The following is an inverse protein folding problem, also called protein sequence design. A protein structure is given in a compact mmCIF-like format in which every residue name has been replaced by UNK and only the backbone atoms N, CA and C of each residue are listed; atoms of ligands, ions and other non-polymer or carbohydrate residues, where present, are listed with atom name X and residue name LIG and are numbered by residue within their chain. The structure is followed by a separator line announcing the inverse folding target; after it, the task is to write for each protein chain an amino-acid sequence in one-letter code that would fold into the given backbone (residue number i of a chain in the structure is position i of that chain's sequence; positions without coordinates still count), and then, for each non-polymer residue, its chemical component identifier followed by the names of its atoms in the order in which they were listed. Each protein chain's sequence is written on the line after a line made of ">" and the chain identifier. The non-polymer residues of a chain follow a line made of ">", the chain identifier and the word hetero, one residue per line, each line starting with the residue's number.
data_IF_459294022688
#
_entry.id   IF_459294022688
#
_cell.length_a   1.000
_cell.length_b   1.000
_cell.length_c   1.000
_cell.angle_alpha   90.00
_cell.angle_beta   90.00
_cell.angle_gamma   90.00
#
_symmetry.space_group_name_H-M   'P 1'
#
loop_
_entity.id
_entity.type
_entity.pdbx_description
1 polymer ?
#
# COMPACT_ATOMS: atom_id res chain seq x y z
N UNK A 1 22.58 -4.08 -4.45
CA UNK A 1 21.66 -5.20 -3.25
C UNK A 1 22.92 -6.20 -4.05
N UNK A 2 23.61 -7.82 -3.26
CA UNK A 2 23.91 -8.70 -3.52
C UNK A 2 22.95 -9.50 -4.09
N UNK A 3 23.13 -9.47 -5.42
CA UNK A 3 22.29 -10.64 -6.40
C UNK A 3 22.40 -11.98 -6.33
N UNK A 4 23.24 -12.46 -5.73
CA UNK A 4 23.64 -13.66 -5.97
C UNK A 4 24.80 -13.83 -5.13
N UNK A 5 25.07 -15.05 -4.58
CA UNK A 5 26.25 -15.84 -3.69
C UNK A 5 26.62 -17.13 -4.77
N UNK A 6 27.91 -17.22 -4.88
CA UNK A 6 28.37 -17.79 -5.88
C UNK A 6 28.90 -17.51 -7.07
N UNK A 7 28.95 -18.58 -8.13
CA UNK A 7 29.45 -18.37 -9.34
C UNK A 7 28.97 -17.08 -10.16
N UNK A 8 29.67 -16.15 -10.78
CA UNK A 8 29.01 -14.94 -10.84
C UNK A 8 28.36 -14.93 -12.71
N UNK A 9 27.79 -14.25 -13.19
CA UNK A 9 26.87 -14.14 -14.57
C UNK A 9 27.33 -13.51 -15.19
N UNK A 10 26.86 -13.51 -16.37
CA UNK A 10 27.26 -12.69 -17.28
C UNK A 10 26.70 -10.79 -17.04
N UNK A 11 27.84 -10.60 -16.29
CA UNK A 11 27.57 -8.50 -16.43
C UNK A 11 26.73 -8.46 -17.48
N UNK A 12 26.99 -8.30 -18.63
CA UNK A 12 26.26 -7.38 -19.61
C UNK A 12 24.55 -7.29 -19.66
N UNK A 13 23.94 -8.56 -19.29
CA UNK A 13 22.25 -8.19 -19.51
C UNK A 13 21.99 -7.62 -17.92
N UNK A 14 22.52 -7.70 -17.04
CA UNK A 14 22.34 -7.84 -15.30
C UNK A 14 22.39 -5.95 -15.51
N UNK A 15 23.82 -5.62 -16.22
CA UNK A 15 23.53 -4.25 -16.39
C UNK A 15 22.40 -3.61 -17.23
N UNK A 16 22.03 -3.87 -18.29
CA UNK A 16 20.73 -3.72 -18.88
C UNK A 16 19.54 -3.85 -18.28
N UNK A 17 19.43 -4.69 -17.68
CA UNK A 17 18.37 -5.54 -16.85
C UNK A 17 18.52 -4.03 -15.42
N UNK A 18 19.21 -3.69 -14.95
CA UNK A 18 19.42 -2.20 -14.23
C UNK A 18 19.47 -1.11 -14.44
N UNK A 19 19.63 -0.81 -15.71
CA UNK A 19 19.90 0.42 -16.45
C UNK A 19 17.55 0.47 -16.78
N UNK A 20 17.58 -0.49 -17.33
CA UNK A 20 15.76 -0.73 -17.38
C UNK A 20 14.76 -0.13 -16.33
N UNK A 21 15.22 -0.39 -15.13
CA UNK A 21 14.95 -0.59 -13.63
C UNK A 21 14.77 1.18 -13.39
N UNK A 22 16.00 1.59 -13.82
CA UNK A 22 16.31 2.59 -13.49
C UNK A 22 15.76 3.98 -13.92
N UNK A 23 15.74 3.42 -15.39
CA UNK A 23 15.34 4.62 -16.43
C UNK A 23 13.68 4.43 -16.49
N UNK A 24 12.78 3.38 -15.69
CA UNK A 24 11.27 3.06 -16.21
C UNK A 24 10.68 3.68 -14.31
N UNK A 25 12.01 3.86 -13.17
CA UNK A 25 11.62 4.77 -12.12
C UNK A 25 11.08 3.35 -11.55
N UNK A 26 11.26 2.47 -11.52
CA UNK A 26 11.03 1.20 -11.27
C UNK A 26 11.41 0.62 -9.51
N UNK A 27 10.79 0.83 -8.73
CA UNK A 27 10.97 0.21 -7.02
C UNK A 27 10.62 -1.02 -7.16
N UNK A 28 12.06 -1.91 -6.63
CA UNK A 28 12.41 -2.78 -5.87
C UNK A 28 11.99 -3.09 -4.59
N UNK A 29 11.02 -3.26 -4.00
CA UNK A 29 10.77 -3.56 -2.79
C UNK A 29 12.05 -4.85 -1.66
N UNK A 30 12.30 -4.20 -1.07
CA UNK A 30 13.13 -5.13 -0.17
C UNK A 30 12.64 -6.75 0.36
N UNK A 31 12.75 -8.00 0.43
CA UNK A 31 12.29 -9.06 0.82
C UNK A 31 12.20 -9.31 2.25
N UNK A 32 11.07 -9.33 3.22
CA UNK A 32 11.56 -9.17 4.75
C UNK A 32 12.01 -9.91 5.18
N UNK A 33 12.22 -11.41 4.83
CA UNK A 33 12.37 -12.56 5.75
C UNK A 33 13.37 -13.37 4.80
N UNK A 34 13.68 -13.08 3.60
CA UNK A 34 14.91 -13.72 2.72
C UNK A 34 15.39 -13.06 1.68
N UNK A 35 16.93 -13.35 1.46
CA UNK A 35 17.76 -12.14 0.31
C UNK A 35 17.65 -12.80 -1.17
N UNK A 36 17.34 -14.40 -0.91
CA UNK A 36 17.41 -15.36 -2.19
C UNK A 36 16.40 -16.25 -2.73
N UNK A 37 15.53 -16.16 -4.18
CA UNK A 37 14.55 -16.77 -4.33
C UNK A 37 14.94 -18.46 -5.12
N UNK A 38 16.07 -18.21 -5.13
CA UNK A 38 16.17 -19.59 -6.32
C UNK A 38 18.09 -20.39 -5.46
N UNK A 39 17.94 -21.17 -5.64
CA UNK A 39 19.54 -22.39 -4.64
C UNK A 39 19.46 -23.30 -5.82
N UNK A 40 20.63 -23.71 -6.09
CA UNK A 40 21.33 -24.97 -6.79
C UNK A 40 20.67 -26.07 -6.12
N UNK A 41 20.57 -26.09 -5.01
CA UNK A 41 20.02 -27.28 -3.99
C UNK A 41 21.45 -28.17 -3.86
N UNK A 42 22.46 -27.48 -4.03
CA UNK A 42 23.68 -28.17 -3.43
C UNK A 42 24.38 -28.22 -2.46
N UNK A 43 25.23 -29.31 -1.47
CA UNK A 43 25.52 -29.18 -0.12
C UNK A 43 26.37 -27.86 0.13
N UNK A 44 26.94 -27.20 -1.20
CA UNK A 44 27.74 -25.83 -0.95
C UNK A 44 26.52 -24.80 -2.09
N UNK A 45 25.75 -24.34 -1.47
CA UNK A 45 24.34 -23.93 -2.37
C UNK A 45 24.83 -22.78 -3.49
N UNK A 46 25.00 -22.85 -4.61
CA UNK A 46 24.27 -21.10 -5.14
C UNK A 46 23.56 -20.77 -4.60
N UNK A 47 23.15 -19.33 -3.99
CA UNK A 47 21.89 -18.71 -4.22
C UNK A 47 21.82 -17.76 -5.40
N UNK A 48 20.93 -17.15 -5.87
CA UNK A 48 19.90 -16.21 -6.58
C UNK A 48 18.67 -15.77 -6.14
N UNK A 49 18.64 -14.37 -6.56
CA UNK A 49 17.45 -13.70 -6.06
C UNK A 49 17.29 -13.27 -7.32
N UNK A 50 16.39 -14.25 -8.61
CA UNK A 50 15.69 -14.13 -10.30
C UNK A 50 14.16 -13.60 -10.03
N UNK A 51 13.76 -13.68 -8.85
CA UNK A 51 11.88 -13.43 -8.91
C UNK A 51 12.11 -12.09 -7.84
N UNK A 52 11.12 -11.42 -8.45
CA UNK A 52 11.27 -9.78 -8.49
C UNK A 52 9.82 -9.33 -8.34
N UNK A 53 9.42 -8.67 -7.69
CA UNK A 53 8.39 -7.19 -7.76
C UNK A 53 9.26 -6.07 -7.64
N UNK A 54 8.69 -5.48 -9.27
CA UNK A 54 8.79 -4.29 -9.69
C UNK A 54 7.68 -3.53 -9.67
N UNK A 55 7.93 -2.12 -8.80
CA UNK A 55 6.67 -1.59 -8.63
C UNK A 55 7.08 0.00 -9.00
N UNK A 56 5.46 0.73 -9.66
CA UNK A 56 5.20 2.00 -10.45
C UNK A 56 6.03 3.22 -8.83
N UNK A 57 6.00 4.25 -9.09
CA UNK A 57 5.60 5.24 -8.34
C UNK A 57 4.55 5.51 -7.84
N UNK A 58 3.43 5.29 -8.37
CA UNK A 58 1.92 5.40 -8.15
C UNK A 58 1.36 4.24 -7.43
N UNK A 59 2.39 3.18 -7.43
CA UNK A 59 1.67 1.78 -6.98
C UNK A 59 2.07 2.46 -5.37
N UNK A 60 3.38 2.60 -5.33
CA UNK A 60 3.39 2.84 -3.73
C UNK A 60 3.31 4.00 -3.09
N UNK A 61 2.58 5.15 -4.36
CA UNK A 61 1.83 6.04 -3.11
C UNK A 61 0.34 5.96 -2.79
N UNK A 62 -0.14 4.82 -3.65
CA UNK A 62 -1.76 4.05 -3.18
C UNK A 62 -1.66 3.00 -2.05
N UNK A 63 -0.86 2.17 -2.48
CA UNK A 63 -0.17 1.08 -1.53
C UNK A 63 1.26 1.08 -0.22
N UNK A 64 1.38 2.14 0.30
CA UNK A 64 2.52 2.58 0.89
C UNK A 64 3.29 1.63 2.07
N UNK A 65 2.31 0.58 2.48
CA UNK A 65 2.46 -0.21 3.16
C UNK A 65 2.58 -2.20 3.00
N UNK A 66 3.17 -1.80 1.20
CA UNK A 66 3.31 -2.99 0.80
C UNK A 66 4.28 -3.68 1.07
N UNK A 67 4.44 -5.28 0.99
CA UNK A 67 5.84 -5.66 1.67
C UNK A 67 6.01 -7.04 0.97
N UNK A 68 7.20 -7.47 0.72
CA UNK A 68 7.52 -8.89 0.24
C UNK A 68 7.61 -10.05 1.11
N UNK A 69 7.47 -11.05 0.95
CA UNK A 69 7.73 -12.08 1.60
C UNK A 69 8.03 -13.04 0.38
N UNK A 70 8.73 -13.87 0.91
CA UNK A 70 9.08 -15.34 0.44
C UNK A 70 8.32 -16.17 0.88
N UNK A 71 7.41 -17.62 0.40
CA UNK A 71 7.08 -18.25 0.83
C UNK A 71 7.70 -20.03 0.74
N UNK A 72 7.94 -20.91 1.74
CA UNK A 72 8.60 -21.96 2.18
C UNK A 72 8.57 -22.73 0.91
N UNK A 73 9.53 -23.54 0.44
CA UNK A 73 9.90 -23.89 -0.81
C UNK A 73 10.12 -25.61 -0.57
N UNK A 74 8.86 -25.97 -1.02
CA UNK A 74 8.87 -27.51 -0.57
C UNK A 74 9.76 -28.69 -1.16
N UNK A 75 9.84 -28.38 -3.45
CA UNK A 75 10.37 -29.39 -3.88
C UNK A 75 11.24 -28.35 -4.94
N UNK A 76 11.04 -27.16 -5.43
CA UNK A 76 11.41 -26.57 -6.41
C UNK A 76 12.90 -26.15 -6.43
N UNK A 77 13.45 -25.59 -7.08
CA UNK A 77 15.09 -24.88 -6.97
C UNK A 77 14.13 -23.05 -6.78
N UNK A 78 13.56 -22.55 -6.97
CA UNK A 78 12.35 -21.59 -6.81
C UNK A 78 11.68 -21.47 -5.42
N UNK A 79 12.01 -20.42 -4.72
CA UNK A 79 11.14 -19.58 -3.59
C UNK A 79 9.93 -19.06 -3.70
N UNK A 80 8.56 -19.26 -3.58
CA UNK A 80 7.66 -18.58 -4.72
C UNK A 80 7.55 -17.16 -3.57
N UNK A 81 7.08 -16.11 -4.01
CA UNK A 81 6.81 -15.14 -3.46
C UNK A 81 5.19 -14.43 -3.67
N UNK A 82 5.63 -13.50 -2.23
CA UNK A 82 4.34 -13.04 -1.56
C UNK A 82 4.77 -11.48 -1.80
N UNK A 83 3.38 -11.09 -2.49
CA UNK A 83 3.28 -9.06 -2.10
C UNK A 83 2.01 -9.32 -1.48
N UNK A 84 2.02 -8.87 -0.05
CA UNK A 84 1.25 -8.09 0.81
C UNK A 84 0.57 -6.60 0.11
N UNK A 85 -0.23 -6.27 0.07
CA UNK A 85 -0.64 -5.10 -0.61
C UNK A 85 -1.67 -4.47 0.54
N UNK A 86 -1.27 -3.31 1.26
CA UNK A 86 -1.90 -2.94 2.20
C UNK A 86 -2.64 -0.81 1.54
N UNK A 87 -3.75 -0.89 1.27
CA UNK A 87 -3.96 0.27 0.34
C UNK A 87 -3.79 1.34 1.53
N UNK A 88 -3.49 2.85 1.50
CA UNK A 88 -3.82 4.10 2.15
C UNK A 88 -5.07 4.53 2.26
N UNK A 89 -5.57 4.00 3.46
CA UNK A 89 -7.04 4.06 3.80
C UNK A 89 -6.91 5.95 4.20
N UNK A 90 -7.44 6.76 3.21
CA UNK A 90 -7.77 7.97 3.44
C UNK A 90 -8.92 7.98 4.49
N UNK A 91 -8.38 8.36 6.04
CA UNK A 91 -9.16 8.93 7.13
C UNK A 91 -10.57 9.65 6.73
N UNK A 92 -11.55 8.60 6.56
CA UNK A 92 -12.82 9.06 6.66
C UNK A 92 -13.03 10.28 7.43
N UNK A 93 -13.04 11.27 7.03
CA UNK A 93 -13.73 12.47 8.52
C UNK A 93 -14.75 12.41 8.90
N UNK A 94 -15.18 11.85 10.28
CA UNK A 94 -16.13 11.70 11.00
C UNK A 94 -17.20 12.73 10.86
N UNK A 95 -18.40 12.00 10.18
CA UNK A 95 -19.35 13.09 9.69
C UNK A 95 -20.49 12.87 10.69
N UNK A 96 -20.71 13.51 11.62
CA UNK A 96 -21.84 13.33 12.30
C UNK A 96 -23.32 13.37 11.62
N UNK A 97 -23.80 12.26 11.99
CA UNK A 97 -25.27 12.74 10.76
C UNK A 97 -26.57 12.49 12.22
N UNK A 98 -27.85 13.31 11.94
CA UNK A 98 -28.76 13.37 12.69
C UNK A 98 -29.59 13.55 12.13
N UNK A 99 -31.34 13.22 12.49
CA UNK A 99 -32.40 13.62 12.17
C UNK A 99 -32.95 14.84 12.28
N UNK A 100 -32.89 15.64 10.45
CA UNK A 100 -33.72 17.25 11.39
C UNK A 100 -34.54 17.44 12.12
N UNK A 101 -35.18 16.65 12.36
CA UNK A 101 -36.60 16.62 13.25
C UNK A 101 -36.02 16.78 14.75
N UNK A 102 -34.29 16.26 15.03
CA UNK A 102 -33.70 16.63 16.18
C UNK A 102 -33.65 17.80 16.46
N UNK A 103 -33.54 19.16 15.71
CA UNK A 103 -33.25 20.52 15.71
C UNK A 103 -34.35 21.18 16.56
N UNK A 104 -35.23 20.19 16.83
CA UNK A 104 -36.49 20.96 17.15
C UNK A 104 -36.76 20.32 18.93
N UNK A 105 -36.05 18.85 19.22
CA UNK A 105 -36.26 18.69 20.14
C UNK A 105 -35.22 19.26 21.30
N UNK A 106 -35.74 19.45 22.46
CA UNK A 106 -35.23 20.16 23.72
C UNK A 106 -34.76 19.98 24.08
N UNK A 107 -33.04 20.71 24.35
CA UNK A 107 -31.95 20.23 24.53
C UNK A 107 -31.16 19.27 23.78
N UNK A 108 -31.42 19.14 22.79
CA UNK A 108 -30.31 18.78 21.62
C UNK A 108 -29.61 19.19 21.22
N UNK A 109 -29.93 20.75 21.12
CA UNK A 109 -28.57 21.59 20.14
C UNK A 109 -27.51 21.75 21.51
N UNK A 110 -27.91 22.05 22.94
CA UNK A 110 -27.05 21.55 24.49
C UNK A 110 -26.18 20.42 24.05
N UNK A 111 -26.61 19.28 23.57
CA UNK A 111 -25.54 17.83 23.83
C UNK A 111 -24.90 17.78 22.31
N UNK A 112 -24.98 18.72 21.25
CA UNK A 112 -24.44 18.48 19.93
C UNK A 112 -22.54 18.58 20.67
N UNK A 113 -21.77 17.91 20.32
CA UNK A 113 -20.72 17.88 20.94
C UNK A 113 -19.78 18.96 20.28
N UNK A 114 -18.69 20.25 21.01
CA UNK A 114 -18.03 21.15 20.85
C UNK A 114 -17.55 20.96 19.41
N UNK A 115 -17.72 20.28 18.23
CA UNK A 115 -17.12 19.87 17.63
C UNK A 115 -16.52 21.21 16.52
N UNK A 116 -17.62 22.47 16.49
CA UNK A 116 -17.53 23.52 16.01
C UNK A 116 -15.88 24.16 15.99
N UNK A 117 -14.96 23.85 16.84
CA UNK A 117 -13.89 24.45 17.58
C UNK A 117 -12.25 23.54 16.98
N UNK A 118 -12.61 22.48 15.89
CA UNK A 118 -11.45 21.92 15.55
C UNK A 118 -10.85 21.28 14.20
N UNK A 119 -11.89 22.46 12.96
CA UNK A 119 -11.43 22.54 12.06
C UNK A 119 -11.57 24.05 11.37
N UNK A 120 -10.60 24.58 10.58
CA UNK A 120 -11.16 25.73 9.82
C UNK A 120 -11.24 25.41 8.75
N UNK A 121 -13.03 25.04 8.63
CA UNK A 121 -13.89 25.00 7.73
C UNK A 121 -15.68 25.66 8.05
N UNK A 122 -15.74 26.65 8.47
CA UNK A 122 -16.93 27.10 8.60
C UNK A 122 -18.16 26.69 7.84
N UNK A 123 -18.89 25.41 8.26
CA UNK A 123 -19.87 25.15 7.30
C UNK A 123 -20.91 25.80 8.35
N UNK A 124 -21.51 27.05 7.44
CA UNK A 124 -22.59 27.80 7.79
C UNK A 124 -23.60 27.17 7.60
N UNK A 125 -25.03 26.88 8.65
CA UNK A 125 -26.23 26.21 8.70
C UNK A 125 -27.32 26.67 7.91
N UNK A 126 -26.68 27.42 7.13
CA UNK A 126 -27.14 28.17 5.24
C UNK A 126 -26.63 27.09 4.55
N UNK A 127 -25.64 26.71 4.52
CA UNK A 127 -24.92 26.02 3.52
C UNK A 127 -25.51 24.15 2.56
N UNK A 128 -26.40 24.10 3.76
CA UNK A 128 -27.19 22.69 3.56
C UNK A 128 -28.26 22.69 2.85
N UNK A 129 -28.29 23.95 2.34
CA UNK A 129 -29.88 24.05 1.16
C UNK A 129 -30.31 23.72 -0.09
N UNK A 130 -28.96 23.17 -0.51
CA UNK A 130 -28.66 22.44 -2.18
C UNK A 130 -28.06 21.29 -2.57
N UNK A 131 -28.07 20.43 -1.64
CA UNK A 131 -27.68 19.16 -1.57
C UNK A 131 -28.26 17.95 -1.04
N UNK A 132 -29.47 18.01 -0.76
CA UNK A 132 -30.54 16.52 -1.00
C UNK A 132 -30.58 16.23 -1.69
N UNK A 133 -29.73 15.48 -2.41
CA UNK A 133 -30.50 14.24 -3.47
C UNK A 133 -31.53 13.12 -2.66
N UNK A 134 -32.68 13.23 -2.28
CA UNK A 134 -33.38 12.25 -2.19
C UNK A 134 -33.40 10.50 -2.87
N UNK A 135 -32.90 10.17 -2.60
CA UNK A 135 -33.11 8.61 -3.24
C UNK A 135 -34.24 8.30 -2.49
N UNK A 136 -35.08 7.73 -3.09
CA UNK A 136 -36.14 6.79 -2.52
C UNK A 136 -35.72 5.37 -3.11
N UNK A 137 -36.08 4.40 -2.44
CA UNK A 137 -35.91 3.14 -2.95
C UNK A 137 -36.54 2.50 -4.15
#
# INVERSE_FOLDING_TARGET
>A
MEERRGKSWSSKASTLFNDLIMNLELINPPMINQSFTWSNMQKNPTLARLDRFLLSTEWDQEFPLTKVEALPRMTSDHCPILLYVERRMKKKKKIFRFEEAWLNHEGFISKLPDWRNDSADDIQINDLGDDVHYIWD
#
